data_IF_707344083014
#
_entry.id   IF_707344083014
#
_cell.length_a   1.000
_cell.length_b   1.000
_cell.length_c   1.000
_cell.angle_alpha   90.00
_cell.angle_beta   90.00
_cell.angle_gamma   90.00
#
_symmetry.space_group_name_H-M   'P 1'
#
loop_
_entity.id
_entity.type
_entity.pdbx_description
1 polymer ?
#
# COMPACT_ATOMS: atom_id res chain seq x y z
N UNK A 1 22.02 -3.38 12.46
CA UNK A 1 20.38 -3.99 13.13
C UNK A 1 19.67 -2.47 12.70
N UNK A 2 18.47 -2.53 11.19
CA UNK A 2 17.98 -1.45 10.88
C UNK A 2 16.46 -1.84 11.64
N UNK A 3 16.35 -1.60 12.87
CA UNK A 3 14.87 -1.89 13.77
C UNK A 3 14.01 -1.27 13.07
N UNK A 4 13.04 -1.69 12.44
CA UNK A 4 11.44 -1.12 12.06
C UNK A 4 11.58 -0.06 12.42
N UNK A 5 11.55 1.03 12.32
CA UNK A 5 11.22 2.47 12.71
C UNK A 5 10.03 3.04 12.27
N UNK A 6 9.14 1.96 11.98
CA UNK A 6 7.67 2.10 10.89
C UNK A 6 7.13 0.85 11.89
N UNK A 7 6.47 1.07 13.10
CA UNK A 7 5.39 0.66 13.82
C UNK A 7 4.04 1.54 13.21
N UNK A 8 3.15 1.65 12.51
CA UNK A 8 1.75 1.90 12.12
C UNK A 8 1.16 2.26 13.88
N UNK A 9 0.61 2.98 14.04
CA UNK A 9 -0.18 3.32 15.02
C UNK A 9 -1.28 1.89 15.38
N UNK A 10 -0.73 0.96 16.67
CA UNK A 10 -1.81 0.03 16.63
C UNK A 10 -2.65 0.27 18.23
N UNK A 11 -4.05 -0.30 17.75
CA UNK A 11 -5.15 -0.18 18.55
C UNK A 11 -5.00 -1.61 19.31
N UNK A 12 -4.03 -2.16 19.29
CA UNK A 12 -3.78 -3.72 20.01
C UNK A 12 -5.03 -4.19 20.22
N UNK A 13 -5.62 -4.42 21.47
CA UNK A 13 -6.25 -5.45 21.64
C UNK A 13 -8.05 -4.77 20.55
N UNK A 14 -7.80 -3.56 20.69
CA UNK A 14 -9.36 -2.99 19.99
C UNK A 14 -9.00 -2.73 18.77
N UNK A 15 -8.59 -3.60 17.80
CA UNK A 15 -8.30 -3.83 16.77
C UNK A 15 -9.49 -4.63 16.08
N UNK A 16 -10.18 -4.84 16.76
CA UNK A 16 -11.22 -5.99 16.41
C UNK A 16 -12.35 -5.49 16.36
N UNK A 17 -12.53 -4.57 17.02
CA UNK A 17 -14.04 -3.82 17.49
C UNK A 17 -14.31 -3.37 15.93
N UNK A 18 -15.58 -3.17 15.60
CA UNK A 18 -16.48 -2.87 14.48
C UNK A 18 -15.89 -1.46 13.68
N UNK A 19 -15.38 -0.60 14.56
CA UNK A 19 -15.38 1.06 14.37
C UNK A 19 -13.97 1.47 15.30
N UNK A 20 -12.49 1.71 14.65
CA UNK A 20 -11.75 2.48 14.93
C UNK A 20 -11.79 3.90 14.23
N UNK A 21 -11.71 4.61 15.44
CA UNK A 21 -11.91 6.45 15.07
C UNK A 21 -10.57 6.63 14.39
N UNK A 22 -10.91 7.54 13.80
CA UNK A 22 -9.07 8.49 13.50
C UNK A 22 -8.21 9.13 14.60
N UNK A 23 -7.59 9.12 14.35
CA UNK A 23 -5.79 8.99 15.76
C UNK A 23 -5.38 10.42 14.79
N UNK A 24 -4.89 11.27 15.49
CA UNK A 24 -4.38 12.64 14.93
C UNK A 24 -3.45 13.50 15.97
N UNK A 25 -2.17 13.70 15.41
CA UNK A 25 -1.53 14.93 16.60
C UNK A 25 -1.00 15.69 15.40
N UNK A 26 -2.15 17.29 16.08
CA UNK A 26 -1.82 18.35 15.24
C UNK A 26 -2.56 17.85 13.82
N UNK A 27 -1.95 18.02 12.50
CA UNK A 27 -2.42 18.05 11.66
C UNK A 27 -1.77 16.40 10.88
N UNK A 28 -1.01 15.93 11.51
CA UNK A 28 -0.77 14.40 11.24
C UNK A 28 -1.92 13.80 11.50
N UNK A 29 -2.19 13.05 10.51
CA UNK A 29 -3.20 11.53 10.89
C UNK A 29 -2.08 10.47 11.19
N UNK A 30 -2.43 10.19 12.16
CA UNK A 30 -1.68 8.88 12.78
C UNK A 30 -1.74 7.60 12.49
N UNK A 31 -3.27 6.84 12.23
CA UNK A 31 -4.61 6.28 11.77
C UNK A 31 -5.41 6.98 11.67
N UNK A 32 -5.74 6.30 10.34
CA UNK A 32 -7.15 6.72 9.40
C UNK A 32 -8.42 6.57 10.33
N UNK A 33 -9.76 6.44 10.38
CA UNK A 33 -11.07 6.01 10.44
C UNK A 33 -10.84 5.04 10.01
N UNK A 34 -11.54 3.48 10.55
CA UNK A 34 -11.43 1.76 9.93
C UNK A 34 -12.69 1.38 10.54
N UNK A 35 -13.44 0.56 9.50
CA UNK A 35 -14.73 0.25 9.78
C UNK A 35 -14.05 -1.37 9.08
N UNK A 36 -14.39 -2.60 10.52
CA UNK A 36 -13.91 -3.82 9.99
C UNK A 36 -15.12 -4.37 9.48
N UNK A 37 -15.59 -5.10 8.06
CA UNK A 37 -17.04 -6.08 8.08
C UNK A 37 -17.09 -7.08 8.43
N UNK A 38 -16.30 -7.53 9.59
CA UNK A 38 -16.61 -9.15 10.51
C UNK A 38 -18.15 -8.83 11.06
N UNK A 39 -18.87 -7.90 11.77
CA UNK A 39 -20.55 -8.23 11.63
C UNK A 39 -21.29 -7.72 10.82
N UNK A 40 -20.84 -7.61 9.63
CA UNK A 40 -21.95 -7.68 7.67
C UNK A 40 -21.52 -9.04 7.89
N UNK A 41 -20.45 -9.71 7.60
CA UNK A 41 -20.41 -11.06 7.36
C UNK A 41 -20.73 -12.16 8.33
N UNK A 42 -20.98 -11.90 9.69
CA UNK A 42 -21.78 -12.95 10.74
C UNK A 42 -23.36 -12.33 10.19
N UNK A 43 -23.85 -11.31 9.54
CA UNK A 43 -25.11 -11.27 9.26
C UNK A 43 -26.11 -11.37 8.02
N UNK A 44 -24.91 -12.52 7.58
CA UNK A 44 -24.65 -13.17 6.35
C UNK A 44 -24.89 -12.36 4.55
N UNK A 45 -24.25 -11.30 5.05
CA UNK A 45 -23.97 -10.30 3.91
C UNK A 45 -23.41 -11.16 2.06
N UNK A 46 -23.10 -11.72 2.72
CA UNK A 46 -21.99 -12.62 1.23
C UNK A 46 -23.31 -13.31 0.61
N UNK A 47 -24.49 -14.07 1.12
CA UNK A 47 -25.27 -14.73 0.75
C UNK A 47 -26.77 -14.46 0.79
N UNK A 48 -26.95 -12.71 1.35
CA UNK A 48 -28.45 -12.37 1.41
C UNK A 48 -28.59 -11.30 0.04
N UNK A 49 -29.81 -12.37 -0.44
CA UNK A 49 -30.29 -11.51 -1.35
C UNK A 49 -30.30 -10.32 -1.43
N UNK A 50 -30.72 -9.36 -0.24
CA UNK A 50 -31.15 -8.19 -0.44
C UNK A 50 -29.91 -7.19 0.58
N UNK A 51 -28.82 -7.99 -0.04
CA UNK A 51 -27.21 -7.39 0.68
C UNK A 51 -27.14 -5.87 0.49
N UNK A 52 -27.34 -5.10 -0.03
CA UNK A 52 -27.59 -3.64 -0.68
C UNK A 52 -28.55 -2.57 0.50
N UNK A 53 -29.54 -3.88 1.03
CA UNK A 53 -29.80 -2.90 2.10
C UNK A 53 -29.30 -3.22 3.81
N UNK A 54 -28.95 -4.33 3.38
CA UNK A 54 -28.31 -4.91 4.91
C UNK A 54 -26.83 -3.96 4.63
N UNK A 55 -26.33 -3.49 3.60
CA UNK A 55 -25.33 -2.90 3.81
C UNK A 55 -25.88 -1.46 4.34
N UNK A 56 -26.90 -1.10 3.89
CA UNK A 56 -26.95 0.71 3.96
C UNK A 56 -27.50 1.09 5.16
N UNK A 57 -28.11 -0.50 5.94
CA UNK A 57 -28.46 -0.23 7.55
C UNK A 57 -27.03 -0.05 8.12
N UNK A 58 -26.22 -1.09 8.05
CA UNK A 58 -25.13 -1.39 8.70
C UNK A 58 -24.47 0.14 8.37
N UNK A 59 -24.11 0.70 7.24
CA UNK A 59 -23.54 1.44 7.12
C UNK A 59 -23.96 2.83 7.44
N UNK A 60 -25.11 3.08 8.09
CA UNK A 60 -26.21 4.16 9.04
C UNK A 60 -25.56 4.07 10.07
N UNK A 61 -25.97 2.61 10.62
CA UNK A 61 -25.52 2.98 12.24
C UNK A 61 -24.15 2.91 12.49
N UNK A 62 -23.10 2.78 11.66
CA UNK A 62 -21.72 3.10 11.96
C UNK A 62 -21.11 4.16 11.35
N UNK A 63 -21.76 4.97 10.31
CA UNK A 63 -22.16 6.22 10.35
C UNK A 63 -20.40 6.39 8.88
N UNK A 64 -20.16 5.19 8.34
CA UNK A 64 -19.66 5.16 7.20
C UNK A 64 -19.77 6.08 5.55
N UNK A 65 -18.76 6.32 5.58
CA UNK A 65 -18.86 7.67 4.44
C UNK A 65 -19.82 6.90 3.20
N UNK A 66 -19.87 8.21 2.12
CA UNK A 66 -20.37 7.23 0.86
C UNK A 66 -19.31 7.12 -0.11
N UNK A 67 -18.03 7.42 0.04
CA UNK A 67 -16.63 7.11 -0.23
C UNK A 67 -15.73 6.91 0.81
N UNK A 68 -15.01 5.94 0.47
CA UNK A 68 -14.34 5.40 1.53
C UNK A 68 -13.27 4.40 0.61
N UNK A 69 -12.28 3.71 1.05
CA UNK A 69 -11.40 2.82 0.60
C UNK A 69 -11.67 1.43 1.08
N UNK A 70 -11.56 0.40 0.34
CA UNK A 70 -11.83 -1.17 0.82
C UNK A 70 -9.82 -1.38 1.05
N UNK A 71 -9.67 -1.80 2.00
CA UNK A 71 -8.57 -1.96 2.36
C UNK A 71 -8.26 -3.54 2.20
N UNK A 72 -7.12 -4.22 1.63
CA UNK A 72 -6.70 -5.32 1.37
C UNK A 72 -5.34 -5.39 1.61
N UNK A 73 -4.68 -6.12 2.16
CA UNK A 73 -3.27 -5.38 2.29
C UNK A 73 -2.46 -4.62 2.57
N UNK A 74 -1.96 -4.62 0.86
CA UNK A 74 -1.54 -3.44 0.32
C UNK A 74 -2.57 -2.66 -0.65
N UNK A 75 -3.37 -2.97 -1.12
CA UNK A 75 -4.20 -2.88 -2.11
C UNK A 75 -5.10 -1.87 -1.16
N UNK A 76 -5.78 -0.51 -2.10
CA UNK A 76 -6.46 0.23 -1.71
C UNK A 76 -7.57 0.46 -2.72
N UNK A 77 -9.13 0.20 -2.32
CA UNK A 77 -9.90 -0.08 -4.32
C UNK A 77 -10.92 1.39 -3.54
N UNK A 78 -10.87 2.12 -3.66
CA UNK A 78 -12.01 3.56 -3.98
C UNK A 78 -13.75 2.41 -3.70
N UNK A 79 -14.30 2.90 -2.92
CA UNK A 79 -15.60 2.43 -2.80
C UNK A 79 -16.53 3.42 -3.05
N UNK A 80 -17.76 3.90 -3.78
CA UNK A 80 -18.49 4.43 -3.59
C UNK A 80 -20.03 3.92 -2.43
N UNK A 81 -20.43 3.90 -1.88
CA UNK A 81 -21.46 3.10 -1.14
C UNK A 81 -22.56 3.17 -1.98
N UNK A 82 -22.95 4.47 -2.67
CA UNK A 82 -24.17 4.53 -3.12
C UNK A 82 -24.26 3.88 -5.02
N UNK A 83 -23.18 3.32 -4.90
CA UNK A 83 -22.80 2.63 -6.32
C UNK A 83 -23.17 0.83 -6.25
N UNK A 84 -24.35 0.58 -6.79
CA UNK A 84 -24.81 -1.06 -6.11
C UNK A 84 -23.58 -2.17 -6.80
N UNK A 85 -22.78 -1.83 -7.92
CA UNK A 85 -21.68 -2.69 -8.51
C UNK A 85 -20.91 -2.50 -7.91
N UNK A 86 -20.67 -1.32 -6.85
CA UNK A 86 -19.39 -1.24 -5.86
C UNK A 86 -19.95 -2.12 -4.43
N UNK A 87 -21.07 -2.23 -4.53
CA UNK A 87 -21.22 -3.51 -3.48
C UNK A 87 -21.59 -4.75 -3.72
N UNK A 88 -21.87 -4.81 -4.72
CA UNK A 88 -21.45 -6.06 -5.44
C UNK A 88 -19.97 -6.74 -5.50
N UNK A 89 -19.52 -5.90 -5.65
CA UNK A 89 -18.01 -6.33 -6.06
C UNK A 89 -17.41 -6.34 -4.38
N UNK A 90 -17.48 -5.49 -3.58
CA UNK A 90 -17.16 -5.74 -2.21
C UNK A 90 -18.01 -7.00 -1.68
N UNK A 91 -19.16 -7.64 -2.02
CA UNK A 91 -19.80 -8.63 -1.49
C UNK A 91 -18.59 -9.97 -2.09
N UNK A 92 -17.79 -9.72 -3.50
CA UNK A 92 -17.14 -10.82 -3.26
C UNK A 92 -16.16 -10.80 -3.02
N UNK A 93 -15.34 -9.56 -2.93
CA UNK A 93 -14.13 -9.63 -2.51
C UNK A 93 -14.49 -10.13 -0.98
N UNK A 94 -15.11 -9.54 0.06
CA UNK A 94 -15.37 -10.37 1.03
C UNK A 94 -15.82 -11.98 1.39
N UNK A 95 -16.34 -12.17 -0.09
CA UNK A 95 -16.34 -13.90 0.36
C UNK A 95 -15.35 -14.17 -0.18
N UNK A 96 -14.37 -14.16 -0.92
CA UNK A 96 -12.66 -14.68 -1.38
C UNK A 96 -12.43 -14.60 0.03
N UNK A 97 -12.08 -13.45 0.41
CA UNK A 97 -11.16 -13.24 1.58
C UNK A 97 -11.29 -13.17 2.97
N UNK A 98 -12.57 -13.45 3.20
CA UNK A 98 -13.51 -13.89 4.64
C UNK A 98 -13.41 -12.76 5.89
N UNK A 99 -12.73 -11.40 5.46
CA UNK A 99 -12.20 -10.74 5.90
C UNK A 99 -12.40 -9.19 5.34
N UNK A 100 -12.43 -8.09 5.37
CA UNK A 100 -11.93 -7.04 4.94
C UNK A 100 -12.41 -5.61 5.76
N UNK A 101 -11.14 -4.30 5.40
CA UNK A 101 -11.53 -3.02 6.29
C UNK A 101 -11.75 -1.96 5.19
N UNK A 102 -13.16 -1.25 5.51
CA UNK A 102 -13.32 -0.03 5.15
C UNK A 102 -12.78 1.15 5.44
N UNK A 103 -11.35 2.22 5.12
CA UNK A 103 -11.09 2.83 5.28
C UNK A 103 -11.48 4.63 4.89
N UNK A 104 -11.47 5.19 5.69
CA UNK A 104 -11.72 6.83 5.20
C UNK A 104 -11.33 7.24 3.98
N UNK A 105 -11.36 8.05 3.51
CA UNK A 105 -10.22 9.02 2.31
C UNK A 105 -9.38 9.98 3.26
N UNK A 106 -8.32 10.31 2.38
CA UNK A 106 -6.82 10.35 3.13
C UNK A 106 -7.27 11.98 3.72
N UNK A 107 -6.72 12.20 4.73
CA UNK A 107 -7.79 13.54 5.68
C UNK A 107 -8.79 13.53 5.83
N UNK A 108 -9.78 12.52 6.04
CA UNK A 108 -11.08 12.52 6.08
C UNK A 108 -11.93 12.88 5.47
N UNK A 109 -11.67 13.32 3.39
CA UNK A 109 -12.30 13.83 2.81
C UNK A 109 -13.44 13.12 2.64
N UNK A 110 -14.25 14.23 2.22
CA UNK A 110 -15.58 13.32 1.85
C UNK A 110 -16.37 12.99 0.49
N UNK A 111 -14.95 13.41 -0.57
CA UNK A 111 -15.35 13.00 -1.91
C UNK A 111 -13.69 12.85 -2.35
N UNK A 112 -13.62 11.93 -3.28
CA UNK A 112 -12.31 11.75 -3.94
C UNK A 112 -11.57 13.04 -3.85
N UNK A 113 -12.48 13.99 -5.15
CA UNK A 113 -11.57 15.62 -5.28
C UNK A 113 -11.24 16.07 -4.24
N UNK A 114 -11.75 15.89 -2.96
CA UNK A 114 -10.76 16.69 -1.81
C UNK A 114 -9.84 15.97 -1.23
N UNK A 115 -9.82 14.85 -1.89
CA UNK A 115 -8.46 13.54 -1.14
C UNK A 115 -7.42 13.93 -1.91
N UNK A 116 -7.46 13.79 -3.20
CA UNK A 116 -6.57 13.95 -4.41
C UNK A 116 -6.70 15.13 -5.08
N UNK A 117 -7.70 15.84 -5.17
CA UNK A 117 -7.79 16.83 -6.07
C UNK A 117 -6.40 17.94 -6.36
N UNK A 118 -5.14 17.95 -5.56
CA UNK A 118 -4.56 18.59 -6.04
C UNK A 118 -3.33 18.11 -6.63
N UNK A 119 -4.12 17.05 -7.08
CA UNK A 119 -2.81 16.30 -8.25
C UNK A 119 -4.57 15.62 -9.28
N UNK A 120 -4.46 16.67 -10.43
CA UNK A 120 -5.58 16.88 -11.42
C UNK A 120 -4.95 17.31 -12.74
N UNK A 121 -5.60 16.55 -13.45
CA UNK A 121 -5.48 16.78 -15.02
C UNK A 121 -7.09 16.97 -15.47
N UNK A 122 -7.59 18.63 -15.55
CA UNK A 122 -8.99 18.73 -15.86
C UNK A 122 -9.62 17.83 -14.77
N UNK A 123 -10.83 17.26 -14.83
CA UNK A 123 -11.52 16.69 -14.35
C UNK A 123 -10.96 15.51 -13.71
N UNK A 124 -10.02 14.32 -13.99
CA UNK A 124 -9.71 14.37 -13.83
C UNK A 124 -8.45 13.85 -12.42
N UNK A 125 -9.16 13.14 -11.35
CA UNK A 125 -7.80 13.11 -9.83
C UNK A 125 -7.09 11.87 -10.13
N UNK A 126 -5.87 12.26 -9.46
CA UNK A 126 -4.68 11.16 -9.24
C UNK A 126 -4.55 10.72 -8.19
N UNK A 127 -3.98 9.23 -7.80
CA UNK A 127 -4.40 9.18 -6.51
C UNK A 127 -3.06 9.09 -6.19
N UNK A 128 -2.35 9.40 -5.27
CA UNK A 128 -0.88 9.66 -5.14
C UNK A 128 -0.90 9.48 -3.42
N UNK A 129 0.67 9.31 -3.54
CA UNK A 129 1.53 8.86 -2.10
C UNK A 129 2.88 9.37 -2.93
N UNK A 130 3.36 10.22 -0.94
CA UNK A 130 4.52 11.19 -1.16
C UNK A 130 4.74 10.34 0.15
N UNK A 131 6.14 10.43 -0.32
CA UNK A 131 7.57 9.92 0.88
C UNK A 131 7.96 10.36 1.15
N UNK A 132 8.43 10.92 2.50
CA UNK A 132 9.15 11.86 3.13
C UNK A 132 9.88 11.62 4.23
N UNK A 133 10.94 11.06 3.66
CA UNK A 133 12.21 10.95 4.69
C UNK A 133 12.70 12.20 5.91
N UNK A 134 12.74 11.57 7.07
CA UNK A 134 12.66 12.04 8.28
C UNK A 134 13.80 11.90 9.24
N UNK A 135 14.77 12.90 8.95
CA UNK A 135 15.62 12.78 10.04
C UNK A 135 15.78 13.32 11.06
N UNK A 136 16.49 12.54 12.70
CA UNK A 136 16.09 13.37 14.01
C UNK A 136 17.38 14.55 13.70
N UNK A 137 16.76 15.92 14.11
CA UNK A 137 17.32 17.40 14.26
C UNK A 137 19.27 17.30 14.49
N UNK A 138 19.17 16.62 15.77
CA UNK A 138 20.74 16.49 16.22
C UNK A 138 21.55 15.28 15.42
N UNK A 139 20.67 14.46 14.83
CA UNK A 139 21.77 13.34 13.92
C UNK A 139 22.53 14.41 12.97
N UNK A 140 24.03 14.31 12.89
CA UNK A 140 25.32 15.04 12.81
C UNK A 140 25.19 14.80 11.28
N UNK A 141 24.38 14.57 10.34
CA UNK A 141 24.19 14.49 8.63
C UNK A 141 24.72 15.72 8.25
N UNK A 142 25.89 16.31 7.93
CA UNK A 142 25.59 17.82 6.74
C UNK A 142 24.54 17.87 5.46
N UNK A 143 23.77 18.90 5.34
CA UNK A 143 22.90 19.36 4.41
C UNK A 143 23.41 18.70 3.00
N UNK A 144 24.87 18.40 2.78
CA UNK A 144 24.65 18.18 1.51
C UNK A 144 24.57 16.74 0.60
N UNK A 145 24.41 15.45 2.02
CA UNK A 145 24.23 14.26 1.16
C UNK A 145 22.68 13.81 0.55
N UNK A 146 21.88 14.99 0.01
CA UNK A 146 20.48 14.71 0.16
C UNK A 146 19.54 15.69 -0.92
N UNK A 147 21.12 16.26 -1.66
CA UNK A 147 20.74 16.86 -2.95
C UNK A 147 20.30 15.66 -4.35
N UNK A 148 19.07 15.05 -4.16
CA UNK A 148 18.70 14.21 -5.11
C UNK A 148 17.85 15.27 -6.05
N UNK A 149 18.88 15.79 -7.43
CA UNK A 149 18.36 16.20 -8.32
C UNK A 149 17.17 14.47 -8.92
N UNK A 150 15.97 15.20 -8.01
CA UNK A 150 15.22 14.34 -9.37
C UNK A 150 14.83 14.68 -10.65
N UNK A 151 15.65 14.46 -11.78
CA UNK A 151 15.38 14.07 -12.60
C UNK A 151 14.22 13.27 -13.18
N UNK A 152 12.89 13.82 -13.21
CA UNK A 152 11.64 13.21 -13.58
C UNK A 152 12.24 12.96 -14.84
N UNK A 153 13.17 11.57 -16.00
CA UNK A 153 12.89 11.73 -17.01
C UNK A 153 11.27 11.02 -17.23
N UNK A 154 10.70 11.46 -18.44
CA UNK A 154 9.44 10.78 -18.81
C UNK A 154 9.35 9.45 -19.43
N UNK A 155 10.49 8.44 -19.10
CA UNK A 155 10.29 7.57 -19.62
C UNK A 155 10.04 6.27 -18.43
N UNK A 156 9.13 5.77 -18.29
CA UNK A 156 8.72 4.97 -17.13
C UNK A 156 8.74 3.43 -17.39
N UNK A 157 9.10 3.34 -18.30
CA UNK A 157 8.26 2.01 -19.03
C UNK A 157 9.66 1.39 -19.59
N UNK A 158 10.67 0.24 -19.13
CA UNK A 158 12.02 -0.23 -19.50
C UNK A 158 11.29 -1.89 -19.89
N UNK A 159 11.34 -1.69 -21.32
CA UNK A 159 11.20 -3.17 -22.35
C UNK A 159 12.71 -3.95 -21.97
N UNK A 160 12.50 -5.48 -22.49
CA UNK A 160 13.43 -6.33 -23.16
C UNK A 160 14.43 -5.46 -23.43
N UNK A 161 15.82 -5.77 -23.90
CA UNK A 161 16.64 -4.78 -24.52
C UNK A 161 16.43 -3.15 -24.66
N UNK A 162 16.13 -2.97 -23.50
CA UNK A 162 16.45 -1.37 -23.02
C UNK A 162 18.25 -1.66 -22.31
N UNK A 163 18.18 -0.62 -21.52
CA UNK A 163 19.26 -0.47 -20.51
C UNK A 163 19.06 -1.13 -19.15
N UNK A 164 18.26 -1.29 -18.92
CA UNK A 164 17.84 -1.60 -17.50
C UNK A 164 17.44 -3.19 -17.88
N UNK A 165 18.37 -3.96 -16.78
CA UNK A 165 18.11 -5.35 -16.60
C UNK A 165 17.44 -6.26 -15.85
N UNK A 166 16.53 -7.00 -15.77
CA UNK A 166 15.77 -7.64 -14.38
C UNK A 166 15.53 -9.00 -14.21
N UNK A 167 15.91 -9.53 -13.63
CA UNK A 167 16.11 -11.46 -13.31
C UNK A 167 15.11 -11.65 -11.88
N UNK A 168 14.69 -12.51 -11.92
CA UNK A 168 13.95 -13.18 -11.00
C UNK A 168 14.56 -14.62 -11.33
N UNK A 169 14.94 -14.58 -9.22
CA UNK A 169 16.08 -15.98 -8.95
C UNK A 169 14.73 -16.54 -7.77
N UNK A 170 13.85 -17.55 -8.29
CA UNK A 170 12.88 -18.36 -7.07
C UNK A 170 13.81 -18.80 -6.66
N UNK A 171 13.55 -18.98 -4.95
CA UNK A 171 14.58 -19.38 -4.00
C UNK A 171 13.36 -19.64 -2.86
N UNK A 172 13.69 -20.51 -1.98
CA UNK A 172 12.87 -20.27 -0.56
C UNK A 172 13.67 -19.47 0.32
N UNK A 173 12.95 -18.67 0.80
CA UNK A 173 12.72 -17.47 1.79
C UNK A 173 13.86 -17.73 2.88
N UNK A 174 14.07 -18.42 3.36
CA UNK A 174 15.49 -19.47 4.30
C UNK A 174 16.97 -18.92 3.49
N UNK A 175 16.81 -19.60 2.05
CA UNK A 175 17.77 -19.80 1.52
C UNK A 175 18.46 -18.48 0.76
N UNK A 176 17.22 -17.47 0.52
CA UNK A 176 17.50 -15.89 -0.06
C UNK A 176 18.89 -15.31 0.72
N UNK A 177 19.46 -15.47 1.89
CA UNK A 177 20.38 -14.88 3.07
C UNK A 177 21.62 -15.34 2.21
N UNK A 178 21.28 -17.19 1.80
CA UNK A 178 22.47 -17.21 1.79
C UNK A 178 23.11 -17.53 0.44
N UNK A 179 21.91 -16.99 -0.66
CA UNK A 179 21.98 -16.92 -2.00
C UNK A 179 22.52 -15.59 -2.32
N UNK A 180 22.41 -14.78 -1.51
CA UNK A 180 23.03 -13.42 -1.73
C UNK A 180 24.61 -12.97 -0.98
N UNK A 181 24.91 -13.57 -0.39
CA UNK A 181 25.95 -13.64 0.29
C UNK A 181 27.15 -14.37 -0.25
N UNK A 182 26.71 -15.55 -0.83
CA UNK A 182 27.77 -16.70 -1.52
C UNK A 182 28.00 -16.74 -2.75
N UNK A 183 26.81 -15.94 -3.82
CA UNK A 183 26.75 -16.13 -5.38
C UNK A 183 26.48 -14.83 -5.67
N UNK A 184 25.33 -14.18 -5.43
CA UNK A 184 25.02 -13.08 -6.00
C UNK A 184 25.54 -11.66 -5.63
N UNK A 185 26.22 -11.67 -4.16
CA UNK A 185 26.77 -10.88 -3.97
C UNK A 185 28.22 -9.86 -5.21
N UNK A 186 29.14 -11.06 -5.31
CA UNK A 186 30.07 -10.83 -5.85
C UNK A 186 29.79 -10.88 -7.31
N UNK A 187 28.86 -11.13 -7.92
CA UNK A 187 27.84 -11.20 -8.98
C UNK A 187 27.59 -9.32 -9.29
N UNK A 188 26.86 -8.91 -8.12
CA UNK A 188 26.54 -7.62 -7.82
C UNK A 188 27.69 -6.76 -7.95
N UNK A 189 28.79 -7.05 -7.72
CA UNK A 189 30.14 -6.01 -7.57
C UNK A 189 30.72 -5.91 -8.75
N UNK A 190 30.75 -7.10 -9.26
CA UNK A 190 31.40 -6.96 -10.33
C UNK A 190 30.34 -6.01 -11.76
N UNK A 191 29.26 -6.41 -11.91
CA UNK A 191 28.40 -5.74 -12.19
C UNK A 191 28.71 -4.24 -12.02
N UNK A 192 28.67 -3.83 -11.23
CA UNK A 192 28.82 -2.19 -10.60
C UNK A 192 29.86 -1.90 -11.07
N UNK A 193 31.19 -3.27 -11.00
CA UNK A 193 32.41 -2.28 -11.64
C UNK A 193 32.46 -2.33 -13.29
N UNK A 194 31.56 -3.16 -13.51
CA UNK A 194 32.06 -3.19 -15.49
C UNK A 194 30.98 -1.90 -15.53
N UNK A 195 29.53 -1.76 -15.36
CA UNK A 195 28.31 -1.23 -16.05
C UNK A 195 28.32 0.31 -15.51
N UNK A 196 29.61 0.45 -14.26
CA UNK A 196 29.53 1.83 -13.16
C UNK A 196 28.16 2.22 -12.81
N UNK A 197 27.22 0.92 -12.95
CA UNK A 197 25.55 1.83 -12.25
C UNK A 197 26.01 0.86 -11.16
N UNK A 198 24.68 0.93 -9.94
CA UNK A 198 24.71 0.38 -8.90
C UNK A 198 23.91 -0.82 -9.13
N UNK A 199 23.85 -1.70 -9.07
CA UNK A 199 23.18 -2.73 -9.34
C UNK A 199 22.24 -2.93 -7.48
N UNK A 200 21.06 -3.58 -7.66
CA UNK A 200 20.15 -3.49 -6.33
C UNK A 200 19.19 -5.16 -6.35
N UNK A 201 18.61 -5.70 -5.55
CA UNK A 201 17.84 -6.18 -5.41
C UNK A 201 16.46 -6.23 -4.51
N UNK A 202 15.34 -6.27 -4.67
CA UNK A 202 14.37 -6.58 -4.15
C UNK A 202 13.72 -8.45 -3.21
N UNK A 203 13.58 -8.42 -2.00
CA UNK A 203 12.67 -9.65 -1.96
C UNK A 203 11.57 -9.63 -2.42
N UNK A 204 11.25 -10.62 -2.88
CA UNK A 204 9.62 -10.59 -3.41
C UNK A 204 8.89 -12.12 -3.07
N UNK A 205 7.62 -12.10 -3.06
CA UNK A 205 6.61 -13.33 -3.35
C UNK A 205 5.36 -13.11 -4.15
N UNK A 206 5.27 -13.97 -5.15
CA UNK A 206 3.99 -14.08 -6.00
C UNK A 206 3.26 -15.38 -6.08
N UNK A 207 2.78 -15.63 -7.10
CA UNK A 207 1.65 -16.66 -7.63
C UNK A 207 3.18 -18.01 -7.76
N UNK A 208 4.12 -17.75 -8.05
CA UNK A 208 5.23 -18.92 -8.63
C UNK A 208 6.46 -19.32 -7.19
N UNK A 209 6.21 -17.94 -6.14
CA UNK A 209 6.71 -18.04 -4.86
C UNK A 209 7.96 -17.17 -4.58
N UNK A 210 8.42 -17.44 -3.42
CA UNK A 210 9.75 -16.55 -3.05
C UNK A 210 10.30 -16.01 -4.05
N UNK A 211 11.03 -14.88 -4.41
CA UNK A 211 12.44 -14.64 -5.63
C UNK A 211 12.89 -13.42 -4.88
N UNK A 212 14.40 -13.22 -5.67
CA UNK A 212 14.66 -11.99 -5.55
C UNK A 212 14.82 -11.49 -6.96
N UNK A 213 14.14 -10.30 -7.05
CA UNK A 213 14.54 -9.49 -8.42
C UNK A 213 15.41 -8.42 -8.02
N UNK A 214 16.34 -9.15 -9.16
CA UNK A 214 18.03 -8.12 -9.41
C UNK A 214 17.64 -7.18 -10.41
N UNK A 215 17.99 -6.28 -10.27
CA UNK A 215 17.93 -5.25 -10.97
C UNK A 215 19.10 -4.42 -11.02
N UNK A 216 19.70 -3.87 -12.60
CA UNK A 216 20.87 -3.18 -12.78
C UNK A 216 20.65 -2.41 -14.15
N UNK A 217 21.57 -1.20 -14.49
CA UNK A 217 21.33 -0.34 -15.95
C UNK A 217 23.13 -0.36 -16.37
#
# INVERSE_FOLDING_TARGET
>A
ELQRVWEPWSWGRLAYIPFSPRVRSGRFVLAPARWTLNELLRQGFVKNPDAPELFARWRQQWKVPRHCLVVNQDMRLLLDADNAGHIELLRAELAKNGSLVLEELPGGASTPHDAWGWLADGDEVYASELVVSFTKRDAAFGPDRFRAKIHLEPELKYFPGSRWHSFRLYTPMDEMTHLLKDGIGEAMERIATVSGSTPFFVRYTDDDGPHLRLRFQ
#
